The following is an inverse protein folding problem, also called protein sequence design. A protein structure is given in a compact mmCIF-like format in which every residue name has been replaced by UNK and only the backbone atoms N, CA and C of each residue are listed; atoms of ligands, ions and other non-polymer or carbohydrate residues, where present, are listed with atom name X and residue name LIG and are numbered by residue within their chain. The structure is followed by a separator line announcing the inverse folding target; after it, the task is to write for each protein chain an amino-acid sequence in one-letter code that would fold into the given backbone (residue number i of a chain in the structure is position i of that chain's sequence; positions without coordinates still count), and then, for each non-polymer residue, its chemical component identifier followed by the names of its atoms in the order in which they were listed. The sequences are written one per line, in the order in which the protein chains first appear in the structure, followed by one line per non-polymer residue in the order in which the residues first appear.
data_IF_896886694426
#
_entry.id   IF_896886694426
#
_cell.length_a   1.000
_cell.length_b   1.000
_cell.length_c   1.000
_cell.angle_alpha   90.00
_cell.angle_beta   90.00
_cell.angle_gamma   90.00
#
_symmetry.space_group_name_H-M   'P 1'
#
loop_
_entity.id
_entity.type
_entity.pdbx_description
1 polymer ?
#
# COMPACT_ATOMS: atom_id res chain seq x y z
N UNK A 1 -18.00 -9.62 -5.56
CA UNK A 1 -17.48 -8.69 -4.73
C UNK A 1 -16.22 -8.15 -4.95
N UNK A 2 -16.17 -6.77 -4.78
CA UNK A 2 -14.77 -6.30 -4.45
C UNK A 2 -14.04 -5.86 -3.39
N UNK A 3 -12.44 -6.36 -3.37
CA UNK A 3 -11.72 -6.32 -2.06
C UNK A 3 -11.09 -4.93 -1.93
N UNK A 4 -11.25 -4.32 -1.29
CA UNK A 4 -10.47 -3.29 -0.52
C UNK A 4 -9.06 -3.40 0.09
N UNK A 5 -7.86 -3.53 0.28
CA UNK A 5 -7.13 -4.01 0.84
C UNK A 5 -5.96 -2.54 1.44
N UNK A 6 -5.84 -1.84 2.60
CA UNK A 6 -5.39 -1.41 3.13
C UNK A 6 -4.60 -1.74 4.56
N UNK A 7 -3.04 -1.14 4.89
CA UNK A 7 -2.58 -1.01 5.71
C UNK A 7 -3.10 -0.38 7.11
N UNK A 8 -2.92 -1.26 8.43
CA UNK A 8 -3.91 -0.80 9.43
C UNK A 8 -2.95 0.40 10.15
N UNK A 9 -2.89 2.03 9.41
CA UNK A 9 -2.78 2.55 9.79
C UNK A 9 -3.26 3.79 11.05
N UNK A 10 -2.78 4.25 12.00
CA UNK A 10 -3.32 5.13 12.82
C UNK A 10 -4.22 6.24 12.68
N UNK A 11 -4.29 7.05 11.51
CA UNK A 11 -4.48 8.31 10.96
C UNK A 11 -5.91 7.87 10.15
N UNK A 12 -6.06 6.55 9.70
CA UNK A 12 -7.31 6.16 9.08
C UNK A 12 -8.16 6.26 10.08
N UNK A 13 -9.49 6.70 9.80
CA UNK A 13 -10.66 6.84 10.33
C UNK A 13 -11.42 5.74 9.73
N UNK A 14 -11.03 4.53 10.32
CA UNK A 14 -11.60 3.43 9.91
C UNK A 14 -13.01 2.76 9.77
N UNK A 15 -13.41 3.73 10.68
CA UNK A 15 -15.19 3.49 11.10
C UNK A 15 -15.80 4.46 9.91
N UNK A 16 -15.74 5.67 9.26
CA UNK A 16 -16.30 6.16 8.13
C UNK A 16 -15.54 5.66 7.24
N UNK A 17 -14.18 4.92 7.11
CA UNK A 17 -14.08 3.98 5.74
C UNK A 17 -14.95 2.96 5.34
N UNK A 18 -14.75 1.71 6.69
CA UNK A 18 -15.93 0.93 6.55
C UNK A 18 -17.50 0.96 6.30
N UNK A 19 -17.93 2.57 6.74
CA UNK A 19 -19.59 2.21 6.29
C UNK A 19 -19.80 2.82 4.62
N UNK A 20 -18.51 3.56 4.37
CA UNK A 20 -18.55 4.01 2.90
C UNK A 20 -18.39 2.51 2.03
N UNK A 21 -17.05 1.62 2.24
CA UNK A 21 -17.25 0.43 1.48
C UNK A 21 -18.00 -0.37 1.78
N UNK A 22 -19.11 -0.61 3.02
CA UNK A 22 -20.30 -1.12 3.39
C UNK A 22 -21.52 -0.93 2.27
N UNK A 23 -21.61 0.19 2.28
CA UNK A 23 -22.60 1.08 1.09
C UNK A 23 -22.29 0.90 -0.11
N UNK A 24 -21.35 0.26 -0.24
CA UNK A 24 -20.48 -0.42 -2.27
C UNK A 24 -20.48 -1.71 -2.30
N UNK A 25 -20.83 -2.36 -1.15
CA UNK A 25 -20.71 -3.73 -1.38
C UNK A 25 -18.91 -4.24 -1.11
N UNK A 26 -18.00 -3.48 -1.02
CA UNK A 26 -16.62 -3.81 -0.87
C UNK A 26 -16.28 -4.21 0.20
N UNK A 27 -15.86 -5.35 0.45
CA UNK A 27 -14.64 -6.40 1.69
C UNK A 27 -14.00 -5.65 2.09
N UNK A 28 -13.44 -4.69 3.18
CA UNK A 28 -12.31 -4.37 3.67
C UNK A 28 -11.13 -5.26 4.06
N UNK A 29 -9.96 -5.35 3.68
CA UNK A 29 -8.98 -6.35 3.96
C UNK A 29 -7.97 -5.45 4.71
N UNK A 30 -7.70 -5.94 5.78
CA UNK A 30 -6.85 -4.64 6.89
C UNK A 30 -5.48 -5.92 6.61
N UNK A 31 -4.28 -5.36 6.30
CA UNK A 31 -2.74 -5.68 6.77
C UNK A 31 -2.41 -5.32 8.03
N UNK A 32 -2.32 -5.92 8.88
CA UNK A 32 -1.35 -5.59 9.82
C UNK A 32 -0.13 -4.67 10.18
N UNK A 33 -0.34 -4.14 11.06
CA UNK A 33 1.29 -3.17 11.29
C UNK A 33 2.37 -3.83 11.30
N UNK A 34 3.50 -2.92 10.47
CA UNK A 34 4.53 -3.37 10.11
C UNK A 34 4.56 -4.89 8.85
N UNK A 35 3.66 -5.13 9.06
CA UNK A 35 3.67 -6.49 7.47
C UNK A 35 3.54 -5.70 6.25
N UNK A 36 3.29 -4.31 6.09
CA UNK A 36 3.08 -3.86 4.88
C UNK A 36 4.38 -4.04 3.83
N UNK A 37 5.91 -3.82 3.94
CA UNK A 37 6.80 -4.44 3.12
C UNK A 37 6.28 -5.53 2.92
N UNK A 38 5.79 -6.75 3.38
CA UNK A 38 5.51 -8.03 2.77
C UNK A 38 4.18 -8.35 2.49
N UNK A 39 3.06 -7.67 2.90
CA UNK A 39 1.68 -8.61 2.44
C UNK A 39 0.98 -7.66 1.37
N UNK A 40 1.79 -6.16 1.60
CA UNK A 40 0.73 -5.05 0.11
C UNK A 40 2.00 -5.03 -0.87
N UNK A 41 0.34 -5.77 -1.62
CA UNK A 41 1.20 -5.49 -3.50
C UNK A 41 1.45 -4.52 -3.61
N UNK A 42 0.97 -3.17 -3.38
CA UNK A 42 1.53 -1.92 -3.67
C UNK A 42 3.20 -1.89 -3.28
N UNK A 43 3.37 -2.24 -2.08
CA UNK A 43 4.70 -1.87 -1.86
C UNK A 43 5.57 -2.73 -2.34
N UNK A 44 5.01 -4.43 -1.79
CA UNK A 44 6.16 -5.12 -2.67
C UNK A 44 6.13 -5.34 -4.20
N UNK A 45 5.22 -5.25 -5.02
CA UNK A 45 5.62 -5.55 -6.60
C UNK A 45 5.35 -3.88 -7.25
N UNK A 46 5.06 -2.55 -6.46
CA UNK A 46 4.63 -1.76 -7.47
C UNK A 46 5.91 -0.62 -6.87
N UNK A 47 5.97 -0.62 -5.65
CA UNK A 47 6.85 0.65 -5.01
C UNK A 47 8.40 0.03 -4.75
N UNK A 48 8.46 -0.99 -4.76
CA UNK A 48 9.92 -1.66 -4.95
C UNK A 48 10.55 -1.34 -6.18
N UNK A 49 9.49 -1.74 -7.37
CA UNK A 49 10.07 -1.93 -8.16
C UNK A 49 10.59 -0.11 -9.05
N UNK A 50 9.38 0.84 -8.51
CA UNK A 50 10.13 2.54 -8.85
C UNK A 50 10.87 2.05 -8.05
N UNK A 51 11.24 2.52 -6.65
CA UNK A 51 12.57 2.37 -5.85
C UNK A 51 13.44 2.16 -6.51
N UNK A 52 13.63 0.76 -6.81
CA UNK A 52 14.70 0.13 -7.67
C UNK A 52 15.37 0.77 -8.88
N UNK A 53 14.25 0.95 -9.51
CA UNK A 53 15.04 2.07 -10.63
C UNK A 53 14.86 3.88 -10.63
N UNK A 54 14.46 4.44 -9.43
CA UNK A 54 15.18 5.58 -8.79
C UNK A 54 16.53 5.13 -8.48
N UNK A 55 16.79 4.27 -7.79
CA UNK A 55 18.09 4.11 -7.02
C UNK A 55 19.24 4.37 -7.91
N UNK A 56 18.82 2.99 -9.52
CA UNK A 56 19.65 2.90 -10.53
C UNK A 56 19.94 4.23 -11.19
N UNK A 57 18.82 4.84 -11.45
CA UNK A 57 19.22 6.41 -11.80
C UNK A 57 20.02 7.15 -11.08
N UNK A 58 19.24 7.64 -9.95
CA UNK A 58 20.16 7.73 -9.23
C UNK A 58 22.06 7.92 -9.16
N UNK A 59 22.03 6.59 -9.05
CA UNK A 59 23.68 6.10 -8.83
C UNK A 59 24.35 6.21 -9.81
N UNK A 60 23.67 5.93 -11.23
CA UNK A 60 24.64 6.65 -12.90
C UNK A 60 24.20 8.20 -12.49
N UNK A 61 23.71 9.06 -12.10
CA UNK A 61 23.68 10.63 -12.61
C UNK A 61 25.17 10.97 -11.24
N UNK A 62 24.95 10.17 -9.83
CA UNK A 62 26.06 10.80 -9.07
C UNK A 62 27.69 10.34 -8.74
N UNK A 63 27.64 8.97 -9.30
CA UNK A 63 29.16 8.22 -9.72
C UNK A 63 29.55 8.42 -11.27
N UNK A 64 28.54 8.49 -12.30
CA UNK A 64 29.42 8.88 -13.58
C UNK A 64 29.90 10.49 -13.76
#
# INVERSE_FOLDING_TARGET
PSLFTINLMRSYKILALLEKLQLHNIILSLIPGSCTGLLQPLDVLINKLFKDMIRELTEETIFK
#
